data_IF_890939808243
#
_entry.id   IF_890939808243
#
_cell.length_a   1.000
_cell.length_b   1.000
_cell.length_c   1.000
_cell.angle_alpha   90.00
_cell.angle_beta   90.00
_cell.angle_gamma   90.00
#
_symmetry.space_group_name_H-M   'P 1'
#
loop_
_entity.id
_entity.type
_entity.pdbx_description
1 polymer ?
#
# COMPACT_ATOMS: atom_id res chain seq x y z
N UNK A 1 27.62 19.51 19.42
CA UNK A 1 27.79 18.27 19.19
C UNK A 1 27.61 17.87 18.11
N UNK A 2 28.53 16.91 17.97
CA UNK A 2 28.50 16.64 16.44
C UNK A 2 26.69 15.74 16.39
N UNK A 3 26.09 15.41 15.24
CA UNK A 3 24.85 14.77 14.88
C UNK A 3 25.07 13.80 13.81
N UNK A 4 24.93 12.55 13.23
CA UNK A 4 24.90 12.09 11.94
C UNK A 4 23.47 11.67 12.13
N UNK A 5 23.26 12.15 10.66
CA UNK A 5 21.50 12.07 10.31
C UNK A 5 21.69 10.78 9.16
N UNK A 6 21.00 9.70 9.54
CA UNK A 6 20.73 8.74 8.57
C UNK A 6 19.49 8.73 7.93
N UNK A 7 19.78 8.13 6.71
CA UNK A 7 18.28 8.10 5.47
C UNK A 7 18.33 6.77 4.96
N UNK A 8 17.62 6.58 4.39
CA UNK A 8 16.57 5.33 4.37
C UNK A 8 17.49 3.96 3.91
N UNK A 9 18.77 4.75 3.34
CA UNK A 9 20.02 3.72 3.14
C UNK A 9 20.81 3.33 3.87
N UNK A 10 20.61 3.86 5.16
CA UNK A 10 21.56 3.52 6.06
C UNK A 10 21.32 2.38 6.97
N UNK A 11 20.55 1.37 6.98
CA UNK A 11 19.79 0.53 7.26
C UNK A 11 20.98 -0.58 8.37
N UNK A 12 21.89 -0.87 7.69
CA UNK A 12 23.23 -1.70 7.92
C UNK A 12 23.80 -0.77 9.26
N UNK A 13 23.94 0.61 9.61
CA UNK A 13 24.65 1.21 10.63
C UNK A 13 23.42 0.85 11.73
N UNK A 14 22.22 1.06 11.42
CA UNK A 14 21.58 0.61 12.30
C UNK A 14 21.10 -0.95 13.29
N UNK A 15 21.35 -1.80 11.89
CA UNK A 15 21.70 -3.08 12.55
C UNK A 15 23.11 -3.39 12.77
N UNK A 16 24.06 -2.53 13.13
CA UNK A 16 25.05 -2.78 13.78
C UNK A 16 26.29 -3.70 12.27
N UNK A 17 26.05 -3.78 11.40
CA UNK A 17 26.51 -4.28 10.21
C UNK A 17 27.28 -3.41 9.43
N UNK A 18 26.96 -2.30 9.55
CA UNK A 18 28.24 -0.73 8.82
C UNK A 18 28.40 0.18 10.04
N UNK A 19 29.85 0.14 10.64
CA UNK A 19 30.75 0.69 11.89
C UNK A 19 31.73 2.16 10.93
N UNK A 20 30.90 2.47 9.43
CA UNK A 20 31.63 3.86 9.33
C UNK A 20 30.54 4.67 7.81
N UNK A 21 30.64 5.06 8.04
CA UNK A 21 30.14 6.23 6.77
C UNK A 21 30.86 7.32 6.30
N UNK A 22 30.81 7.99 5.17
CA UNK A 22 31.44 9.14 4.69
C UNK A 22 30.31 10.04 4.33
N UNK A 23 30.80 11.24 5.28
CA UNK A 23 29.97 13.00 5.04
C UNK A 23 30.97 13.60 4.71
N UNK A 24 30.69 14.32 3.84
CA UNK A 24 31.16 15.65 3.55
C UNK A 24 31.20 16.21 4.85
N UNK A 25 32.96 16.98 4.65
CA UNK A 25 33.51 17.69 6.10
C UNK A 25 33.08 18.40 7.06
N UNK A 26 32.61 18.40 7.80
CA UNK A 26 31.74 19.58 8.73
C UNK A 26 33.09 21.25 8.72
N UNK A 27 32.48 21.76 8.94
CA UNK A 27 33.30 23.40 9.58
C UNK A 27 33.88 22.89 10.71
N UNK A 28 33.76 22.34 11.33
CA UNK A 28 34.58 21.70 12.69
C UNK A 28 34.82 19.74 12.24
N UNK A 29 35.77 19.24 12.28
CA UNK A 29 36.18 18.26 11.26
C UNK A 29 35.93 17.30 12.49
N UNK A 30 35.50 16.28 12.61
CA UNK A 30 35.38 15.29 13.75
C UNK A 30 36.78 14.97 14.02
N UNK A 31 37.08 14.16 15.49
CA UNK A 31 38.68 13.53 15.84
C UNK A 31 38.31 11.90 16.77
N UNK A 32 38.80 11.13 16.06
CA UNK A 32 39.15 10.10 17.36
C UNK A 32 39.11 10.66 19.09
N UNK A 33 37.87 9.57 18.91
CA UNK A 33 37.33 10.35 21.11
C UNK A 33 36.16 11.21 20.86
N UNK A 34 35.80 12.00 19.86
CA UNK A 34 34.19 12.95 19.50
C UNK A 34 33.52 11.48 19.58
N UNK A 35 32.45 11.95 20.71
CA UNK A 35 30.88 11.73 20.77
C UNK A 35 29.90 11.74 19.67
N UNK A 36 28.80 10.81 18.47
CA UNK A 36 28.13 11.24 18.13
C UNK A 36 26.89 10.92 18.41
N UNK A 37 26.08 11.62 18.29
CA UNK A 37 24.44 11.32 18.28
C UNK A 37 24.07 11.07 17.05
N UNK A 38 23.49 9.69 16.98
CA UNK A 38 22.76 9.18 16.07
C UNK A 38 21.61 9.30 16.08
N UNK A 39 20.85 9.87 14.99
CA UNK A 39 19.57 10.83 14.87
C UNK A 39 18.72 9.91 13.41
N UNK A 40 17.63 9.61 13.91
CA UNK A 40 16.46 9.41 12.71
C UNK A 40 15.38 10.47 12.14
N UNK A 41 16.24 10.61 10.58
CA UNK A 41 14.69 11.69 10.48
C UNK A 41 14.91 13.30 11.48
N UNK A 42 16.27 13.90 11.17
CA UNK A 42 16.21 15.08 11.37
C UNK A 42 15.69 16.68 11.13
N UNK A 43 14.67 15.97 9.44
CA UNK A 43 13.71 17.40 9.08
C UNK A 43 12.66 16.69 9.72
N UNK A 44 12.23 15.96 10.87
CA UNK A 44 10.31 15.66 11.09
C UNK A 44 10.83 16.63 12.26
N UNK A 45 9.36 16.50 12.50
CA UNK A 45 9.13 17.42 13.73
C UNK A 45 9.49 16.00 15.09
N UNK A 46 9.40 14.51 14.30
CA UNK A 46 9.81 13.42 15.31
C UNK A 46 11.62 13.30 15.30
N UNK A 47 11.74 13.31 15.78
CA UNK A 47 13.40 13.31 16.15
C UNK A 47 13.49 12.25 17.12
N UNK A 48 14.39 10.98 16.14
CA UNK A 48 14.59 9.64 17.05
C UNK A 48 15.63 9.49 17.21
N UNK A 49 16.58 10.01 18.44
CA UNK A 49 17.66 9.33 18.92
C UNK A 49 18.31 7.81 18.40
N UNK A 50 18.98 7.22 17.82
CA UNK A 50 18.82 5.80 17.17
C UNK A 50 20.17 5.30 18.00
N UNK A 51 21.42 5.89 18.15
CA UNK A 51 22.38 5.45 19.34
C UNK A 51 23.28 6.47 19.73
N UNK A 52 24.57 6.33 20.50
CA UNK A 52 25.64 7.50 20.77
C UNK A 52 26.66 6.02 20.13
N UNK A 53 27.78 6.38 19.26
CA UNK A 53 28.80 6.14 18.94
C UNK A 53 29.95 6.79 19.43
N UNK A 54 31.17 6.11 19.59
CA UNK A 54 32.86 6.93 19.39
C UNK A 54 32.79 6.69 18.75
N UNK A 55 33.63 8.09 17.68
CA UNK A 55 34.72 8.17 16.91
C UNK A 55 35.68 7.28 17.17
N UNK A 56 36.17 6.24 16.07
CA UNK A 56 37.30 5.34 16.61
C UNK A 56 38.12 5.47 15.10
N UNK A 57 38.10 5.81 14.16
CA UNK A 57 39.12 6.61 13.26
C UNK A 57 38.23 7.58 12.46
N UNK A 58 38.71 8.66 11.51
CA UNK A 58 38.07 9.59 10.63
C UNK A 58 39.83 9.40 9.82
N UNK A 59 39.38 9.31 8.51
CA UNK A 59 39.92 9.64 7.27
C UNK A 59 39.65 10.39 6.16
N UNK A 60 40.31 11.90 5.96
CA UNK A 60 40.08 11.86 4.87
C UNK A 60 40.01 12.01 3.61
N UNK A 61 39.24 12.06 3.01
CA UNK A 61 39.44 11.78 1.67
C UNK A 61 38.88 12.56 0.57
N UNK A 62 39.69 13.29 -0.53
CA UNK A 62 38.71 13.74 -1.33
C UNK A 62 37.43 13.32 -2.39
N UNK A 63 36.92 14.41 -2.85
CA UNK A 63 36.05 14.15 -3.62
C UNK A 63 36.82 13.38 -5.11
N UNK A 64 37.65 13.98 -5.79
CA UNK A 64 38.45 12.98 -6.80
C UNK A 64 38.56 11.33 -6.66
N UNK A 65 39.50 11.19 -5.05
CA UNK A 65 39.34 9.77 -4.83
C UNK A 65 37.87 8.64 -4.36
N UNK A 66 36.91 9.64 -4.58
CA UNK A 66 35.61 9.43 -4.21
C UNK A 66 34.93 9.04 -5.52
N UNK A 67 35.47 9.57 -6.39
CA UNK A 67 33.96 9.51 -7.83
C UNK A 67 34.16 8.72 -8.79
N UNK A 68 35.20 8.15 -8.66
CA UNK A 68 35.29 6.68 -9.27
C UNK A 68 35.61 5.30 -8.67
N UNK A 69 36.02 5.70 -6.93
CA UNK A 69 35.80 4.52 -6.80
C UNK A 69 34.63 3.68 -6.17
N UNK A 70 34.95 2.36 -7.34
CA UNK A 70 33.61 1.21 -7.33
C UNK A 70 33.58 0.76 -6.12
N UNK A 71 34.88 -0.08 -5.34
CA UNK A 71 35.12 -1.03 -4.30
C UNK A 71 34.37 -0.09 -2.99
N UNK A 72 34.94 1.28 -2.93
CA UNK A 72 34.30 2.06 -1.78
C UNK A 72 32.98 2.72 -2.07
N UNK A 73 32.40 2.66 -2.92
CA UNK A 73 30.94 2.80 -3.10
C UNK A 73 30.27 1.64 -2.51
N UNK A 74 30.82 0.15 -3.51
CA UNK A 74 30.12 -0.97 -2.63
C UNK A 74 29.80 -1.07 -1.05
N UNK A 75 31.39 -0.66 -0.97
CA UNK A 75 31.74 -0.95 0.63
C UNK A 75 30.37 0.04 1.22
N UNK A 76 30.40 1.18 0.65
CA UNK A 76 29.54 2.24 1.31
C UNK A 76 28.04 1.75 1.27
N UNK A 77 27.57 0.36 0.63
CA UNK A 77 26.39 -0.20 -0.03
C UNK A 77 25.70 0.49 -0.94
N UNK A 78 26.24 1.00 -1.79
CA UNK A 78 25.87 1.57 -3.54
C UNK A 78 26.17 0.93 -4.33
N UNK A 79 25.99 0.54 -5.05
CA UNK A 79 25.75 -0.16 -6.58
C UNK A 79 27.31 0.11 -7.29
N UNK A 80 27.77 1.10 -7.38
CA UNK A 80 28.83 1.56 -8.03
C UNK A 80 28.98 2.76 -7.43
N UNK A 81 30.34 3.65 -8.42
CA UNK A 81 30.43 4.78 -7.68
C UNK A 81 29.81 6.14 -8.14
N UNK A 82 28.95 5.48 -9.62
CA UNK A 82 27.57 6.44 -10.39
C UNK A 82 26.80 6.78 -9.39
N UNK A 83 26.11 5.66 -9.24
CA UNK A 83 25.24 4.92 -7.63
C UNK A 83 25.36 6.29 -6.34
N UNK A 84 26.73 6.01 -5.94
CA UNK A 84 26.79 6.53 -4.93
C UNK A 84 27.19 8.45 -5.22
N UNK A 85 27.63 8.60 -6.11
CA UNK A 85 27.38 10.29 -6.81
C UNK A 85 26.12 10.88 -7.02
N UNK A 86 25.65 9.65 -7.45
CA UNK A 86 24.03 10.64 -7.65
C UNK A 86 23.28 11.07 -6.65
N UNK A 87 23.85 9.88 -5.76
CA UNK A 87 23.14 10.44 -3.88
C UNK A 87 23.65 10.86 -2.85
N UNK A 88 24.80 11.72 -3.54
CA UNK A 88 25.48 12.46 -2.91
C UNK A 88 25.44 14.18 -3.45
N UNK A 89 25.13 13.76 -4.88
CA UNK A 89 24.63 15.17 -5.29
C UNK A 89 23.23 15.44 -4.94
N UNK A 90 21.84 14.18 -4.60
CA UNK A 90 20.59 14.84 -4.42
C UNK A 90 20.63 15.43 -3.21
N UNK A 91 21.77 14.87 -1.91
CA UNK A 91 21.67 14.81 -0.54
C UNK A 91 22.68 16.06 -0.32
N UNK A 92 23.31 16.81 -1.13
CA UNK A 92 24.03 17.98 -1.30
C UNK A 92 23.53 19.42 -2.43
N UNK A 93 22.43 18.62 -2.57
CA UNK A 93 21.35 19.78 -3.35
C UNK A 93 22.27 19.92 -5.19
N UNK A 94 23.29 19.23 -5.50
CA UNK A 94 23.76 19.67 -7.02
C UNK A 94 25.46 20.36 -6.40
N UNK A 95 25.85 20.67 -5.24
CA UNK A 95 26.98 21.65 -4.93
C UNK A 95 27.84 21.02 -4.32
N UNK A 96 28.44 20.10 -4.85
CA UNK A 96 29.58 19.02 -4.97
C UNK A 96 31.11 19.64 -5.67
N UNK A 97 31.99 20.00 -5.27
CA UNK A 97 33.03 20.05 -6.32
C UNK A 97 34.42 19.58 -6.40
N UNK A 98 35.42 19.75 -7.16
CA UNK A 98 36.38 18.64 -7.30
C UNK A 98 37.03 19.30 -5.95
N UNK A 99 37.13 19.68 -5.49
CA UNK A 99 37.89 20.18 -3.67
C UNK A 99 37.58 20.25 -3.03
N UNK A 100 36.16 19.73 -2.93
CA UNK A 100 35.25 19.45 -1.76
C UNK A 100 36.32 18.04 -0.99
N UNK A 101 36.05 18.47 0.57
CA UNK A 101 36.65 17.48 1.56
C UNK A 101 35.45 16.25 2.13
N UNK A 102 35.88 15.12 1.88
CA UNK A 102 34.81 14.41 2.74
C UNK A 102 35.26 13.78 3.69
N UNK A 103 34.89 12.85 4.87
CA UNK A 103 35.64 12.35 5.89
C UNK A 103 34.88 10.69 6.10
N UNK A 104 35.65 10.35 5.95
CA UNK A 104 35.44 8.23 6.38
C UNK A 104 35.52 8.77 7.69
N UNK A 105 34.14 8.36 8.57
CA UNK A 105 34.16 8.20 10.10
C UNK A 105 33.50 6.82 10.33
N UNK A 106 35.18 5.95 11.14
CA UNK A 106 34.80 4.99 11.67
C UNK A 106 34.19 5.30 13.15
N UNK A 107 33.09 4.15 13.50
CA UNK A 107 32.60 4.42 14.60
C UNK A 107 32.45 3.42 15.53
N UNK A 108 32.22 3.00 16.85
CA UNK A 108 31.76 1.81 17.45
C UNK A 108 30.71 2.55 18.35
N UNK A 109 30.03 1.77 18.53
CA UNK A 109 28.37 1.47 18.65
C UNK A 109 28.68 1.63 20.53
N UNK A 110 28.17 2.91 21.19
CA UNK A 110 28.46 2.31 22.67
C UNK A 110 27.15 1.57 23.21
N UNK A 111 27.87 0.75 24.04
CA UNK A 111 26.65 -0.62 24.96
C UNK A 111 25.61 0.88 25.27
N UNK A 112 24.36 0.42 24.94
CA UNK A 112 23.33 1.17 25.86
C UNK A 112 23.54 1.20 27.18
N UNK A 113 24.47 0.11 28.54
CA UNK A 113 24.49 0.01 29.46
C UNK A 113 24.82 1.36 29.96
N UNK A 114 25.93 2.30 29.05
CA UNK A 114 26.69 3.76 29.56
C UNK A 114 25.66 4.54 29.62
N UNK A 115 24.27 4.42 28.94
CA UNK A 115 23.57 5.45 28.88
C UNK A 115 22.10 6.02 29.82
N UNK A 116 22.55 6.83 30.52
CA UNK A 116 21.41 6.96 31.77
C UNK A 116 20.44 7.97 31.70
N UNK A 117 19.84 7.91 29.88
CA UNK A 117 18.86 8.43 29.36
C UNK A 117 17.52 7.04 29.31
N UNK A 118 16.23 7.50 28.74
CA UNK A 118 15.34 6.01 28.61
C UNK A 118 16.18 4.60 27.61
N UNK A 119 15.84 3.79 28.39
CA UNK A 119 16.33 2.82 27.38
C UNK A 119 15.35 3.29 25.81
N UNK A 120 16.25 3.24 25.15
CA UNK A 120 15.91 2.66 23.62
C UNK A 120 15.80 1.65 23.29
N UNK A 121 14.21 1.51 23.00
CA UNK A 121 13.73 0.00 22.56
C UNK A 121 14.50 0.18 20.72
N UNK A 122 15.53 -0.77 20.92
CA UNK A 122 15.79 -1.40 19.55
C UNK A 122 14.77 -1.74 18.81
N UNK A 123 14.35 -2.42 19.18
CA UNK A 123 12.94 -3.57 18.59
C UNK A 123 11.49 -2.13 18.08
N UNK A 124 11.36 -1.63 19.03
CA UNK A 124 10.11 -0.23 18.41
C UNK A 124 10.83 0.70 17.46
N UNK A 125 12.15 1.08 17.55
CA UNK A 125 12.77 2.01 16.96
C UNK A 125 12.72 1.30 15.48
N UNK A 126 13.05 -0.06 15.31
CA UNK A 126 13.23 -0.80 13.60
C UNK A 126 11.59 -0.92 13.51
N UNK A 127 10.92 -1.14 14.21
CA UNK A 127 9.30 -1.70 14.19
C UNK A 127 9.16 -0.66 13.46
N UNK A 128 8.95 1.01 14.05
CA UNK A 128 8.44 1.95 13.55
C UNK A 128 9.29 2.42 12.33
N UNK A 129 10.03 2.44 11.84
CA UNK A 129 10.92 2.72 10.87
C UNK A 129 10.32 1.27 9.68
N UNK A 130 10.18 0.19 9.83
CA UNK A 130 9.44 -0.63 9.13
C UNK A 130 8.16 -0.42 7.96
N UNK A 131 7.38 0.09 9.64
CA UNK A 131 5.88 0.85 9.24
C UNK A 131 6.33 1.69 8.48
N UNK A 132 7.02 3.04 8.55
CA UNK A 132 7.40 3.81 7.51
C UNK A 132 7.44 3.86 5.95
N UNK A 133 8.67 2.76 6.10
CA UNK A 133 8.73 2.38 4.98
C UNK A 133 7.95 1.22 4.20
N UNK A 134 6.87 0.96 4.74
CA UNK A 134 5.29 0.36 3.90
C UNK A 134 4.51 1.09 4.12
N UNK A 135 3.86 1.99 4.20
CA UNK A 135 3.37 3.33 4.25
C UNK A 135 3.47 3.83 3.28
N UNK A 136 5.60 3.73 2.72
CA UNK A 136 5.78 5.10 1.65
C UNK A 136 6.01 3.72 0.56
N UNK A 137 5.22 2.69 0.59
CA UNK A 137 5.58 1.98 -0.44
C UNK A 137 7.07 0.99 -0.72
N UNK A 138 7.62 1.28 0.23
CA UNK A 138 9.23 0.59 -0.08
C UNK A 138 9.28 -0.40 0.55
N UNK A 139 8.44 -1.43 0.13
CA UNK A 139 8.58 -2.97 0.54
C UNK A 139 9.76 -3.56 0.66
N UNK A 140 10.19 -3.40 0.01
CA UNK A 140 12.13 -4.49 -0.14
C UNK A 140 12.81 -4.36 1.18
N UNK A 141 12.94 -2.66 1.14
CA UNK A 141 13.53 -2.16 2.59
C UNK A 141 12.52 -2.14 3.98
N UNK A 142 11.42 -1.89 3.65
CA UNK A 142 10.19 -2.48 5.12
C UNK A 142 10.62 -3.87 5.34
N UNK A 143 10.46 -4.84 4.42
CA UNK A 143 10.96 -6.55 4.50
C UNK A 143 12.05 -6.72 5.32
N UNK A 144 13.19 -5.75 5.26
CA UNK A 144 14.86 -5.88 6.17
C UNK A 144 14.69 -5.43 7.01
N UNK A 145 13.99 -4.16 7.35
CA UNK A 145 13.66 -3.76 9.01
C UNK A 145 12.56 -5.05 9.41
N UNK A 146 11.36 -5.56 8.85
CA UNK A 146 10.59 -6.72 9.31
C UNK A 146 11.38 -7.79 10.05
N UNK A 147 12.45 -8.03 9.09
CA UNK A 147 13.55 -9.11 9.65
C UNK A 147 14.49 -9.16 10.65
N UNK A 148 14.80 -7.73 10.60
CA UNK A 148 16.01 -7.05 11.83
C UNK A 148 14.83 -7.21 13.00
N UNK A 149 13.70 -7.05 13.26
CA UNK A 149 13.11 -7.18 14.00
C UNK A 149 12.66 -7.77 14.93
N UNK A 150 12.15 -8.40 13.92
CA UNK A 150 11.90 -10.29 14.26
C UNK A 150 12.96 -11.51 14.63
N UNK A 151 14.55 -10.93 14.20
CA UNK A 151 15.37 -11.42 14.91
C UNK A 151 15.79 -11.03 16.78
N UNK A 152 15.16 -10.16 16.87
CA UNK A 152 15.48 -9.43 18.29
C UNK A 152 14.20 -10.01 19.20
N UNK A 153 12.80 -10.02 18.48
CA UNK A 153 11.84 -10.80 18.99
C UNK A 153 11.21 -11.70 17.39
N UNK A 154 11.96 -13.26 18.02
CA UNK A 154 10.92 -13.50 16.88
C UNK A 154 8.89 -14.62 16.84
N UNK A 155 8.72 -14.29 17.94
CA UNK A 155 7.42 -14.49 18.27
C UNK A 155 6.52 -12.68 18.59
N UNK A 156 7.07 -11.72 17.90
CA UNK A 156 6.33 -11.24 18.38
C UNK A 156 4.87 -11.27 17.02
N UNK A 157 3.63 -11.36 17.10
CA UNK A 157 2.71 -11.20 16.28
C UNK A 157 2.66 -10.00 15.73
N UNK A 158 2.60 -9.01 16.31
CA UNK A 158 2.89 -7.73 15.49
C UNK A 158 3.40 -7.54 14.14
N UNK A 159 4.95 -8.07 14.75
CA UNK A 159 5.78 -7.87 13.13
C UNK A 159 5.72 -9.08 12.52
N UNK A 160 5.17 -10.59 12.86
CA UNK A 160 5.07 -11.38 12.03
C UNK A 160 3.97 -11.27 10.88
N UNK A 161 2.34 -10.76 11.48
CA UNK A 161 1.81 -9.56 10.80
C UNK A 161 2.11 -8.84 9.88
N UNK A 162 2.78 -7.88 10.49
CA UNK A 162 3.44 -6.83 9.49
C UNK A 162 4.12 -7.18 8.22
N UNK A 163 5.43 -8.10 8.88
CA UNK A 163 5.53 -8.57 7.71
C UNK A 163 4.87 -9.60 6.52
N UNK A 164 4.05 -10.18 7.16
CA UNK A 164 3.28 -11.00 6.15
C UNK A 164 2.60 -10.32 5.38
N UNK A 165 1.99 -9.11 6.12
CA UNK A 165 1.28 -8.33 5.12
C UNK A 165 2.31 -7.23 3.91
N UNK A 166 3.47 -7.50 4.19
CA UNK A 166 4.57 -6.69 3.69
C UNK A 166 5.03 -7.85 2.41
N UNK A 167 5.12 -8.94 2.56
CA UNK A 167 5.61 -10.10 1.89
C UNK A 167 4.35 -10.27 0.76
N UNK A 168 3.21 -9.76 1.42
CA UNK A 168 2.07 -10.03 0.00
C UNK A 168 1.65 -9.02 -0.74
N UNK A 169 2.54 -7.49 -0.33
CA UNK A 169 2.17 -6.06 -1.29
C UNK A 169 3.43 -6.64 -2.47
N UNK A 170 4.39 -7.54 -1.82
CA UNK A 170 5.55 -8.12 -3.14
C UNK A 170 5.28 -9.35 -4.29
N UNK A 171 3.78 -9.37 -3.64
CA UNK A 171 3.26 -11.42 -3.84
C UNK A 171 4.39 -12.00 -3.96
N UNK A 172 4.86 -12.20 -2.82
CA UNK A 172 5.39 -13.33 -2.19
C UNK A 172 4.13 -14.02 -0.87
N UNK A 173 3.47 -14.37 -1.80
CA UNK A 173 2.11 -14.93 -0.84
C UNK A 173 2.77 -16.58 -0.25
N UNK A 174 3.66 -17.29 -0.51
CA UNK A 174 3.87 -18.17 0.29
C UNK A 174 4.75 -17.51 1.46
N UNK A 175 5.27 -16.93 1.38
CA UNK A 175 6.46 -16.40 2.51
C UNK A 175 5.43 -15.63 3.59
N UNK A 176 4.64 -14.74 2.81
CA UNK A 176 3.38 -14.46 3.83
C UNK A 176 2.54 -14.87 4.42
N UNK A 177 2.17 -16.33 4.23
CA UNK A 177 1.13 -17.14 5.03
C UNK A 177 2.32 -17.82 5.46
N UNK A 178 3.57 -18.07 5.63
CA UNK A 178 4.44 -19.11 6.87
C UNK A 178 4.01 -17.81 7.62
N UNK A 179 4.59 -16.15 7.28
CA UNK A 179 4.48 -15.66 8.76
C UNK A 179 2.83 -15.44 9.25
N UNK A 180 1.99 -15.15 8.44
CA UNK A 180 0.64 -15.48 9.57
C UNK A 180 0.17 -16.77 10.36
N UNK A 181 1.18 -17.88 9.86
CA UNK A 181 1.26 -19.26 10.53
C UNK A 181 1.56 -19.30 11.49
N UNK A 182 3.08 -18.43 11.36
CA UNK A 182 3.93 -18.60 13.04
C UNK A 182 2.73 -17.28 13.93
N UNK A 183 2.40 -15.98 13.32
CA UNK A 183 1.43 -14.98 14.45
C UNK A 183 0.06 -16.47 14.86
N UNK A 184 -0.46 -17.20 14.29
CA UNK A 184 -1.53 -17.79 14.62
C UNK A 184 -0.95 -18.93 15.27
N UNK A 185 -0.14 -19.42 15.39
CA UNK A 185 1.14 -20.40 16.46
C UNK A 185 0.47 -19.96 17.90
N UNK A 186 0.78 -18.48 18.12
CA UNK A 186 0.84 -17.41 19.29
C UNK A 186 -0.58 -17.20 19.64
N UNK A 187 -0.96 -16.77 18.37
CA UNK A 187 -2.62 -16.19 19.02
C UNK A 187 -3.55 -16.94 17.85
N UNK A 188 -4.20 -18.15 17.98
CA UNK A 188 -4.92 -18.94 17.46
C UNK A 188 -6.11 -18.18 16.85
N UNK A 189 -6.42 -17.59 17.60
CA UNK A 189 -8.35 -16.49 17.43
C UNK A 189 -8.17 -14.83 16.72
N UNK A 190 -6.83 -14.92 16.50
CA UNK A 190 -6.80 -13.30 15.93
C UNK A 190 -7.54 -13.44 14.57
N UNK A 191 -8.65 -12.10 14.21
CA UNK A 191 -9.02 -12.66 13.27
C UNK A 191 -8.50 -11.92 12.06
N UNK A 192 -7.59 -10.85 12.49
CA UNK A 192 -7.42 -9.70 11.54
C UNK A 192 -6.00 -10.72 10.91
N UNK A 193 -5.70 -11.79 11.65
CA UNK A 193 -3.94 -12.46 11.53
C UNK A 193 -4.97 -13.67 10.39
N UNK A 194 -5.72 -14.27 10.54
CA UNK A 194 -6.61 -15.46 9.71
C UNK A 194 -7.53 -14.62 8.77
N UNK A 195 -7.76 -13.08 8.72
CA UNK A 195 -8.47 -13.19 7.64
C UNK A 195 -7.20 -12.59 6.53
N UNK A 196 -6.08 -11.82 6.79
CA UNK A 196 -5.21 -11.74 6.23
C UNK A 196 -4.26 -13.20 5.78
N UNK A 197 -3.98 -14.03 6.61
CA UNK A 197 -3.88 -15.46 5.52
C UNK A 197 -5.22 -15.51 4.71
N UNK A 198 -6.24 -15.60 5.28
CA UNK A 198 -6.99 -15.75 3.76
C UNK A 198 -6.87 -14.74 2.37
N UNK A 199 -7.12 -13.48 2.63
CA UNK A 199 -6.45 -12.77 1.18
C UNK A 199 -5.64 -13.75 0.63
N UNK A 200 -3.78 -14.09 1.76
CA UNK A 200 -2.97 -14.23 0.92
C UNK A 200 -3.13 -15.22 0.48
N UNK A 201 -3.74 -16.26 0.72
CA UNK A 201 -4.35 -17.67 0.12
C UNK A 201 -5.10 -17.67 -1.37
N UNK A 202 -6.12 -16.80 -1.14
CA UNK A 202 -6.53 -15.88 -2.74
C UNK A 202 -5.92 -15.30 -3.49
N UNK A 203 -4.91 -14.69 -2.99
CA UNK A 203 -4.03 -14.19 -4.33
C UNK A 203 -3.18 -15.38 -4.88
N UNK A 204 -3.28 -16.31 -4.15
CA UNK A 204 -2.10 -17.37 -3.72
C UNK A 204 -2.83 -18.22 -4.88
N UNK A 205 -4.18 -17.97 -5.69
CA UNK A 205 -4.94 -18.81 -6.24
C UNK A 205 -5.47 -20.17 -5.36
N UNK A 206 -5.21 -20.09 -4.00
CA UNK A 206 -6.07 -21.13 -2.84
C UNK A 206 -7.03 -21.38 -2.59
N UNK A 207 -8.38 -20.86 -3.17
CA UNK A 207 -9.32 -21.13 -2.78
C UNK A 207 -10.15 -21.66 -1.91
N UNK A 208 -9.63 -22.91 -1.56
CA UNK A 208 -10.12 -23.78 -0.56
C UNK A 208 -9.12 -23.49 0.54
N UNK A 209 -8.42 -23.14 0.32
CA UNK A 209 -7.27 -22.53 1.75
C UNK A 209 -7.91 -21.93 2.39
N UNK A 210 -8.29 -20.56 1.39
CA UNK A 210 -8.72 -19.58 1.94
C UNK A 210 -10.53 -19.75 2.62
N UNK A 211 -11.30 -20.58 2.25
CA UNK A 211 -12.42 -20.78 2.55
C UNK A 211 -12.49 -21.70 3.92
N UNK A 212 -11.00 -22.59 4.11
CA UNK A 212 -10.83 -23.35 5.35
C UNK A 212 -10.66 -22.16 6.49
N UNK A 213 -9.86 -21.42 6.06
CA UNK A 213 -9.21 -20.20 7.46
C UNK A 213 -10.54 -19.29 7.01
N UNK A 214 -11.44 -19.07 6.67
CA UNK A 214 -12.25 -18.46 6.95
C UNK A 214 -13.44 -18.84 7.92
N UNK A 215 -13.16 -20.16 7.33
CA UNK A 215 -14.42 -21.09 8.56
C UNK A 215 -13.81 -21.00 9.60
N UNK A 216 -12.48 -20.90 9.77
CA UNK A 216 -11.94 -20.81 11.18
C UNK A 216 -12.23 -19.65 11.94
N UNK A 217 -11.98 -18.72 11.17
CA UNK A 217 -12.38 -17.31 11.51
C UNK A 217 -13.63 -17.02 12.01
N UNK A 218 -14.68 -17.27 11.27
CA UNK A 218 -15.84 -17.41 11.53
C UNK A 218 -16.82 -17.62 12.96
N UNK A 219 -15.97 -19.41 12.81
CA UNK A 219 -16.18 -19.86 14.47
C UNK A 219 -15.87 -19.19 15.57
N UNK A 220 -14.45 -18.56 15.28
CA UNK A 220 -14.04 -17.81 16.58
C UNK A 220 -14.75 -16.39 17.01
N UNK A 221 -15.10 -16.17 15.82
CA UNK A 221 -15.75 -14.74 15.50
C UNK A 221 -17.07 -14.37 14.39
N UNK A 222 -18.11 -15.38 15.06
CA UNK A 222 -19.28 -15.63 13.86
C UNK A 222 -20.31 -13.72 13.51
N UNK A 223 -19.89 -12.80 14.58
CA UNK A 223 -20.40 -11.46 14.58
C UNK A 223 -19.66 -10.63 13.68
N UNK A 224 -18.03 -10.84 13.87
CA UNK A 224 -17.74 -9.82 13.45
C UNK A 224 -17.76 -9.48 11.69
N UNK A 225 -17.65 -8.24 11.99
CA UNK A 225 -17.89 -7.83 10.36
C UNK A 225 -16.89 -7.84 9.82
N UNK A 226 -15.64 -7.76 9.78
CA UNK A 226 -14.57 -8.21 8.67
C UNK A 226 -14.23 -9.18 8.66
N UNK A 227 -14.97 -10.43 9.44
CA UNK A 227 -14.86 -11.66 9.55
C UNK A 227 -15.82 -12.28 8.32
N UNK A 228 -17.30 -11.36 8.38
CA UNK A 228 -18.23 -11.80 7.77
C UNK A 228 -17.88 -11.14 5.77
N UNK A 229 -17.72 -10.25 6.56
CA UNK A 229 -17.02 -9.52 4.67
C UNK A 229 -16.56 -10.77 3.73
N UNK A 230 -14.91 -10.80 4.51
CA UNK A 230 -14.31 -11.73 3.59
C UNK A 230 -15.04 -12.86 3.15
N UNK A 231 -15.69 -13.63 3.95
CA UNK A 231 -16.28 -15.32 4.03
C UNK A 231 -17.26 -15.26 2.90
N UNK A 232 -18.01 -13.75 3.08
CA UNK A 232 -18.97 -13.65 1.90
C UNK A 232 -18.49 -13.74 0.58
N UNK A 233 -17.44 -12.68 0.28
CA UNK A 233 -16.01 -12.73 -0.53
C UNK A 233 -15.64 -14.04 -0.62
N UNK A 234 -15.16 -14.54 -0.39
CA UNK A 234 -14.61 -16.15 -0.81
C UNK A 234 -15.85 -17.07 -0.96
N UNK A 235 -16.73 -16.92 -0.45
CA UNK A 235 -17.57 -17.77 -0.58
C UNK A 235 -18.43 -17.45 -2.52
N UNK A 236 -18.87 -16.20 -2.76
CA UNK A 236 -18.42 -15.63 -3.78
C UNK A 236 -17.68 -16.03 -4.79
N UNK A 237 -16.68 -16.32 -4.93
CA UNK A 237 -15.43 -16.95 -5.37
C UNK A 237 -15.51 -18.34 -5.76
N UNK A 238 -15.99 -19.06 -4.50
CA UNK A 238 -16.52 -20.09 -4.72
C UNK A 238 -17.63 -20.27 -5.41
N UNK A 239 -18.20 -19.63 -5.83
CA UNK A 239 -19.67 -19.70 -6.93
C UNK A 239 -20.43 -20.03 -5.66
N UNK A 240 -20.46 -20.02 -4.45
CA UNK A 240 -22.02 -19.95 -3.30
C UNK A 240 -22.48 -18.97 -3.49
N UNK A 241 -22.78 -18.60 -4.13
CA UNK A 241 -23.89 -17.67 -4.17
C UNK A 241 -25.00 -17.46 -2.89
N UNK A 242 -25.51 -18.51 -3.03
CA UNK A 242 -26.84 -18.04 -1.95
C UNK A 242 -26.02 -18.32 -0.48
N UNK A 243 -25.24 -18.80 -0.34
CA UNK A 243 -24.34 -18.76 0.91
C UNK A 243 -23.66 -17.62 1.23
N UNK A 244 -23.03 -16.72 0.63
CA UNK A 244 -22.52 -15.38 0.49
C UNK A 244 -24.01 -14.72 0.50
N UNK A 245 -24.65 -14.60 0.08
CA UNK A 245 -25.71 -13.58 0.15
C UNK A 245 -26.30 -13.72 1.34
N UNK A 246 -26.75 -14.82 2.11
CA UNK A 246 -27.12 -14.97 3.61
C UNK A 246 -25.91 -14.40 4.53
N UNK A 247 -24.42 -14.33 4.19
CA UNK A 247 -23.51 -14.23 5.20
C UNK A 247 -23.72 -12.44 5.05
N UNK A 248 -23.69 -11.70 3.62
CA UNK A 248 -23.68 -10.18 3.57
C UNK A 248 -24.92 -9.73 4.16
N UNK A 249 -26.24 -10.65 4.14
CA UNK A 249 -27.20 -10.13 4.88
C UNK A 249 -27.38 -10.32 6.06
N UNK A 250 -26.64 -11.52 6.95
CA UNK A 250 -26.28 -11.15 8.07
C UNK A 250 -25.20 -9.85 8.74
N UNK A 251 -24.21 -9.67 7.69
CA UNK A 251 -23.21 -8.52 7.78
C UNK A 251 -23.96 -7.01 7.92
N UNK A 252 -25.05 -7.26 7.33
CA UNK A 252 -26.14 -5.59 7.32
C UNK A 252 -26.42 -5.72 8.58
N UNK A 253 -27.30 -6.41 9.04
CA UNK A 253 -28.32 -6.22 10.14
C UNK A 253 -27.16 -5.86 11.10
N UNK A 254 -25.68 -6.94 11.07
CA UNK A 254 -24.34 -5.38 12.48
C UNK A 254 -23.91 -4.17 11.90
N UNK A 255 -23.42 -4.27 10.65
CA UNK A 255 -23.42 -2.78 10.05
C UNK A 255 -23.55 -2.32 8.85
N UNK A 256 -24.86 -2.22 8.99
CA UNK A 256 -26.22 -1.72 7.59
C UNK A 256 -25.55 -0.72 7.67
N UNK A 257 -24.84 0.84 8.34
CA UNK A 257 -24.75 1.85 8.23
C UNK A 257 -23.13 2.08 7.03
N UNK A 258 -22.42 0.99 7.29
CA UNK A 258 -21.89 0.53 6.16
C UNK A 258 -21.82 0.42 4.71
N UNK A 259 -21.42 1.41 3.81
CA UNK A 259 -22.11 1.17 2.12
C UNK A 259 -21.39 0.14 1.43
N UNK A 260 -19.79 -0.10 2.06
CA UNK A 260 -19.28 -1.05 1.20
C UNK A 260 -19.99 -2.79 1.23
N UNK A 261 -20.42 -2.62 2.62
CA UNK A 261 -21.65 -3.73 2.85
C UNK A 261 -22.95 -3.72 1.42
N UNK A 262 -23.56 -2.93 1.42
CA UNK A 262 -24.27 -2.86 0.82
C UNK A 262 -24.03 -3.29 -1.43
N UNK A 263 -22.76 -2.17 -1.09
CA UNK A 263 -22.17 -2.43 -2.36
C UNK A 263 -21.31 -4.00 -2.66
N UNK A 264 -21.01 -4.83 -2.01
CA UNK A 264 -20.30 -6.40 -1.90
C UNK A 264 -21.89 -6.88 -1.92
N UNK A 265 -22.95 -6.62 -1.63
CA UNK A 265 -24.31 -7.57 -1.92
C UNK A 265 -25.14 -7.08 -3.29
N UNK A 266 -24.88 -6.23 -3.82
CA UNK A 266 -25.35 -5.65 -4.88
C UNK A 266 -24.52 -6.38 -6.12
N UNK A 267 -23.28 -6.17 -5.89
CA UNK A 267 -22.77 -7.01 -7.03
C UNK A 267 -22.92 -8.53 -7.24
N UNK A 268 -22.84 -9.21 -5.98
CA UNK A 268 -23.46 -10.69 -5.88
C UNK A 268 -24.74 -10.85 -6.42
N UNK A 269 -25.82 -10.07 -6.07
CA UNK A 269 -27.20 -9.76 -6.57
C UNK A 269 -27.03 -9.60 -8.11
N UNK A 270 -26.47 -9.30 -8.85
CA UNK A 270 -25.72 -9.05 -10.06
C UNK A 270 -25.46 -10.20 -10.98
N UNK A 271 -24.12 -10.67 -10.32
CA UNK A 271 -23.74 -11.88 -10.64
C UNK A 271 -24.85 -13.23 -10.88
N UNK A 272 -25.56 -12.79 -9.98
CA UNK A 272 -26.77 -13.99 -9.88
C UNK A 272 -28.29 -13.42 -10.92
N UNK A 273 -28.18 -12.66 -11.73
CA UNK A 273 -28.90 -11.98 -12.56
C UNK A 273 -30.09 -11.57 -11.69
N UNK A 274 -30.17 -11.10 -10.31
CA UNK A 274 -31.54 -10.65 -9.38
C UNK A 274 -31.27 -8.89 -9.28
N UNK A 275 -31.27 -8.44 -10.77
CA UNK A 275 -31.03 -7.09 -11.31
C UNK A 275 -32.09 -6.06 -10.14
N UNK A 276 -32.89 -6.12 -10.10
CA UNK A 276 -33.63 -5.43 -9.23
C UNK A 276 -33.39 -4.98 -7.63
N UNK A 277 -33.12 -6.23 -6.86
CA UNK A 277 -32.69 -6.42 -5.61
C UNK A 277 -30.93 -6.07 -5.71
N UNK A 278 -30.35 -5.90 -6.92
CA UNK A 278 -28.79 -5.53 -6.68
C UNK A 278 -29.60 -4.36 -6.49
N UNK A 279 -30.37 -3.39 -7.70
CA UNK A 279 -30.11 -1.56 -7.45
C UNK A 279 -30.98 -1.63 -6.37
N UNK A 280 -31.45 -1.98 -5.38
CA UNK A 280 -32.16 -1.62 -4.52
C UNK A 280 -31.13 -1.84 -2.89
N UNK A 281 -29.98 -2.61 -3.77
CA UNK A 281 -28.26 -2.98 -2.51
C UNK A 281 -27.90 -1.09 -2.82
N UNK A 282 -27.81 -0.90 -4.08
CA UNK A 282 -26.85 -0.10 -4.62
C UNK A 282 -27.34 1.59 -4.10
N UNK A 283 -28.64 1.17 -4.05
CA UNK A 283 -29.52 2.56 -3.67
C UNK A 283 -29.29 2.76 -2.12
N UNK A 284 -29.62 1.60 -1.42
CA UNK A 284 -28.87 1.80 0.08
C UNK A 284 -27.73 2.13 0.16
N UNK A 285 -26.83 1.82 -0.48
CA UNK A 285 -25.24 2.11 -0.50
C UNK A 285 -24.78 3.27 -0.64
N UNK A 286 -25.45 4.40 -1.58
CA UNK A 286 -26.11 5.81 -1.74
C UNK A 286 -26.50 6.37 -0.41
N UNK A 287 -27.60 5.56 -0.14
CA UNK A 287 -28.26 6.12 0.96
C UNK A 287 -27.49 6.41 2.43
N UNK A 288 -26.83 5.37 2.44
CA UNK A 288 -25.50 5.56 4.09
C UNK A 288 -24.78 6.55 3.77
N UNK A 289 -24.02 6.61 2.82
CA UNK A 289 -23.09 7.14 2.56
C UNK A 289 -23.52 9.29 3.09
N UNK A 290 -22.84 9.58 4.16
CA UNK A 290 -22.61 11.01 4.93
C UNK A 290 -22.62 12.20 4.33
N UNK A 291 -22.22 12.23 3.25
CA UNK A 291 -21.73 13.20 2.11
C UNK A 291 -21.47 12.91 0.63
N UNK A 292 -21.94 13.61 -0.29
CA UNK A 292 -21.21 13.43 -1.53
C UNK A 292 -19.94 13.15 -2.01
N UNK A 293 -18.65 13.58 -0.88
CA UNK A 293 -17.66 13.43 -1.26
C UNK A 293 -17.03 11.46 -0.58
N UNK A 294 -17.89 11.21 0.41
CA UNK A 294 -18.04 9.71 0.42
C UNK A 294 -18.87 8.61 -0.26
N UNK A 295 -19.63 9.31 -1.25
CA UNK A 295 -20.32 8.49 -2.34
C UNK A 295 -19.63 7.90 -3.12
N UNK A 296 -19.69 6.84 -3.39
CA UNK A 296 -18.75 5.59 -4.08
C UNK A 296 -19.72 5.59 -5.71
N UNK A 297 -19.02 6.13 -6.61
CA UNK A 297 -19.60 6.61 -7.70
C UNK A 297 -19.30 5.33 -8.29
N UNK A 298 -18.52 4.24 -8.59
CA UNK A 298 -18.73 2.99 -8.76
C UNK A 298 -19.60 2.35 -8.26
N UNK A 299 -20.43 2.21 -7.65
CA UNK A 299 -21.60 1.63 -7.69
C UNK A 299 -22.43 2.68 -8.07
N UNK A 300 -23.06 3.65 -8.00
CA UNK A 300 -23.67 4.72 -8.76
C UNK A 300 -23.52 3.65 -10.58
N UNK A 301 -22.53 3.88 -10.84
CA UNK A 301 -22.22 2.96 -12.23
C UNK A 301 -22.46 1.85 -13.03
N UNK A 302 -22.58 1.11 -11.18
CA UNK A 302 -22.93 -0.07 -11.12
C UNK A 302 -24.15 -1.08 -11.08
N UNK A 303 -25.06 0.15 -10.93
CA UNK A 303 -26.46 0.52 -10.84
C UNK A 303 -26.96 0.83 -12.08
N UNK A 304 -26.27 1.88 -12.63
CA UNK A 304 -26.75 2.39 -14.10
C UNK A 304 -26.33 0.82 -15.32
N UNK A 305 -25.70 0.27 -15.33
CA UNK A 305 -25.35 -0.98 -15.56
C UNK A 305 -26.26 -1.96 -15.50
N UNK A 306 -27.04 -2.54 -14.38
CA UNK A 306 -28.26 -3.02 -13.97
C UNK A 306 -29.75 -2.76 -14.67
N UNK A 307 -29.20 -1.42 -14.13
CA UNK A 307 -30.80 -0.74 -15.45
C UNK A 307 -30.96 -0.83 -16.85
N UNK A 308 -29.62 -0.68 -17.29
CA UNK A 308 -28.58 -0.98 -19.05
C UNK A 308 -29.50 -2.80 -18.98
N UNK A 309 -29.28 -3.57 -18.26
CA UNK A 309 -29.49 -5.23 -18.07
C UNK A 309 -30.96 -5.05 -18.68
N UNK A 310 -32.10 -4.09 -17.46
CA UNK A 310 -33.33 -4.27 -17.41
C UNK A 310 -34.23 -3.75 -18.31
N UNK A 311 -32.87 -3.04 -19.60
CA UNK A 311 -34.19 -1.93 -20.48
C UNK A 311 -34.17 -0.87 -20.08
N UNK A 312 -34.02 -0.06 -18.53
CA UNK A 312 -34.47 1.23 -18.29
C UNK A 312 -33.16 1.84 -18.50
N UNK A 313 -33.30 2.61 -19.99
CA UNK A 313 -32.04 3.59 -20.52
C UNK A 313 -32.21 5.12 -19.53
N UNK A 314 -33.36 5.58 -19.26
CA UNK A 314 -33.43 7.09 -19.03
C UNK A 314 -32.85 6.40 -17.52
N UNK A 315 -33.17 5.41 -16.68
CA UNK A 315 -32.74 5.55 -15.26
C UNK A 315 -31.20 4.98 -15.50
N UNK A 316 -30.53 4.14 -16.13
CA UNK A 316 -29.27 4.17 -16.51
C UNK A 316 -28.48 5.67 -16.80
N UNK A 317 -28.67 6.30 -17.57
CA UNK A 317 -28.48 7.47 -17.93
C UNK A 317 -28.16 8.40 -16.92
N UNK A 318 -29.52 8.70 -15.97
CA UNK A 318 -29.25 9.48 -15.00
C UNK A 318 -27.85 8.94 -13.58
N UNK A 319 -28.15 7.80 -13.64
CA UNK A 319 -26.59 7.26 -12.83
C UNK A 319 -26.08 7.44 -13.23
N UNK A 320 -25.23 7.41 -14.58
CA UNK A 320 -24.08 7.66 -15.41
C UNK A 320 -24.17 9.08 -15.15
N UNK A 321 -24.82 10.38 -15.24
CA UNK A 321 -24.58 11.38 -15.23
C UNK A 321 -24.11 11.71 -13.66
N UNK A 322 -24.95 11.22 -12.59
CA UNK A 322 -24.15 11.29 -11.66
C UNK A 322 -22.98 10.59 -10.64
N UNK A 323 -22.67 9.65 -11.33
CA UNK A 323 -21.43 9.01 -11.81
C UNK A 323 -20.48 10.12 -11.99
N UNK A 324 -20.39 10.60 -13.12
CA UNK A 324 -19.80 11.49 -14.01
C UNK A 324 -19.78 12.81 -13.14
N UNK A 325 -20.52 13.50 -12.50
CA UNK A 325 -20.68 14.68 -12.01
C UNK A 325 -19.64 14.27 -10.22
N UNK A 326 -19.30 13.26 -9.82
CA UNK A 326 -18.13 12.48 -8.93
C UNK A 326 -17.19 12.58 -9.14
N UNK A 327 -17.07 11.83 -10.35
CA UNK A 327 -15.53 12.00 -11.26
C UNK A 327 -15.96 12.23 -12.89
N UNK A 328 -15.72 13.40 -12.99
CA UNK A 328 -15.51 14.07 -14.40
C UNK A 328 -14.67 13.26 -15.35
N UNK A 329 -14.13 12.63 -15.17
CA UNK A 329 -12.82 11.83 -15.39
C UNK A 329 -13.09 10.52 -15.90
N UNK A 330 -13.56 9.64 -15.39
CA UNK A 330 -13.22 8.78 -15.27
C UNK A 330 -14.11 7.97 -16.74
N UNK A 331 -13.02 6.84 -17.64
CA UNK A 331 -13.15 7.14 -18.53
C UNK A 331 -14.59 6.02 -19.03
N UNK A 332 -14.93 4.62 -17.66
CA UNK A 332 -15.78 3.61 -18.08
C UNK A 332 -16.98 4.54 -17.88
N UNK A 333 -17.21 5.69 -17.36
CA UNK A 333 -18.49 6.12 -16.89
C UNK A 333 -19.01 6.95 -17.87
N UNK A 334 -17.92 7.36 -18.68
CA UNK A 334 -17.82 8.06 -20.43
C UNK A 334 -18.52 7.22 -21.15
N UNK A 335 -17.95 5.93 -21.35
CA UNK A 335 -18.25 4.93 -22.27
C UNK A 335 -19.12 4.93 -22.03
N UNK A 336 -19.98 4.37 -20.84
CA UNK A 336 -21.31 3.72 -20.51
C UNK A 336 -22.18 4.65 -20.44
N UNK A 337 -22.43 6.02 -20.64
CA UNK A 337 -23.19 7.34 -20.72
C UNK A 337 -23.34 7.08 -22.43
N UNK A 338 -22.20 6.84 -23.33
CA UNK A 338 -22.38 6.87 -24.56
C UNK A 338 -23.44 5.66 -24.96
N UNK A 339 -22.91 4.73 -24.84
CA UNK A 339 -23.62 3.14 -25.01
C UNK A 339 -24.88 3.77 -24.28
N UNK A 340 -25.50 4.18 -23.24
CA UNK A 340 -26.91 4.31 -23.16
C UNK A 340 -27.32 5.53 -24.06
N UNK A 341 -26.83 6.32 -24.19
CA UNK A 341 -27.25 7.42 -25.32
C UNK A 341 -27.51 6.75 -26.95
N UNK A 342 -26.77 5.90 -27.44
CA UNK A 342 -26.81 4.78 -28.76
C UNK A 342 -28.60 4.00 -28.56
N UNK A 343 -28.39 3.52 -27.31
CA UNK A 343 -29.69 2.89 -27.33
C UNK A 343 -31.07 3.50 -26.77
N UNK A 344 -31.10 5.01 -26.66
CA UNK A 344 -32.32 6.21 -26.53
C UNK A 344 -31.88 6.76 -28.15
N UNK A 345 -31.17 6.24 -28.71
CA UNK A 345 -30.80 7.07 -30.30
C UNK A 345 -30.48 8.62 -30.00
N UNK A 346 -30.18 8.75 -28.84
CA UNK A 346 -29.45 10.14 -29.07
C UNK A 346 -28.19 9.81 -29.28
N UNK A 347 -28.02 9.93 -30.49
CA UNK A 347 -26.28 9.60 -31.38
C UNK A 347 -25.44 10.90 -31.41
N UNK A 348 -25.92 12.26 -31.39
CA UNK A 348 -24.82 13.18 -31.18
C UNK A 348 -23.72 13.46 -29.67
N UNK A 349 -25.26 13.27 -28.86
CA UNK A 349 -24.58 13.05 -27.60
C UNK A 349 -23.73 11.76 -26.86
N UNK A 350 -24.25 11.17 -28.04
CA UNK A 350 -23.34 9.64 -27.56
C UNK A 350 -22.34 9.96 -28.05
N UNK A 351 -22.02 10.21 -29.91
CA UNK A 351 -20.55 10.67 -30.22
C UNK A 351 -19.82 11.59 -29.09
N UNK A 352 -20.37 12.69 -28.93
CA UNK A 352 -19.90 13.51 -27.56
C UNK A 352 -18.85 12.80 -26.39
N UNK A 353 -19.80 12.09 -25.92
CA UNK A 353 -19.16 10.99 -25.23
C UNK A 353 -18.06 10.26 -25.26
N UNK A 354 -18.08 9.68 -26.39
CA UNK A 354 -17.04 8.94 -26.86
C UNK A 354 -16.20 9.93 -27.16
N UNK A 355 -16.46 11.00 -27.62
CA UNK A 355 -15.30 11.86 -28.18
C UNK A 355 -14.28 12.48 -27.06
N UNK A 356 -15.15 12.14 -25.49
CA UNK A 356 -14.30 13.05 -24.62
C UNK A 356 -13.34 11.56 -23.91
N UNK A 357 -14.34 10.45 -24.25
CA UNK A 357 -13.31 8.74 -24.03
C UNK A 357 -11.91 9.47 -24.73
N UNK A 358 -12.09 9.64 -26.18
CA UNK A 358 -10.92 9.16 -26.88
C UNK A 358 -9.81 10.30 -26.82
N UNK A 359 -10.87 11.86 -26.58
CA UNK A 359 -9.52 12.69 -25.92
C UNK A 359 -8.45 12.15 -24.74
N UNK A 360 -9.01 11.25 -23.81
CA UNK A 360 -8.07 10.54 -22.60
C UNK A 360 -7.51 9.19 -22.93
N UNK A 361 -8.06 8.75 -23.69
CA UNK A 361 -7.68 7.32 -24.63
C UNK A 361 -7.53 7.30 -25.27
N UNK A 362 -6.43 8.15 -26.45
CA UNK A 362 -6.73 7.94 -28.01
C UNK A 362 -6.92 6.54 -28.39
N UNK A 363 -6.19 5.46 -28.00
CA UNK A 363 -6.29 4.01 -28.10
C UNK A 363 -7.35 3.46 -27.76
N UNK A 364 -8.58 4.01 -27.29
CA UNK A 364 -9.69 2.85 -27.28
C UNK A 364 -10.73 2.89 -27.91
N UNK A 365 -10.50 1.13 -28.33
CA UNK A 365 -10.73 0.57 -29.39
C UNK A 365 -12.53 0.52 -29.25
N UNK A 366 -12.96 0.98 -27.99
CA UNK A 366 -14.32 0.77 -28.23
C UNK A 366 -15.07 2.26 -28.24
N UNK A 367 -14.75 2.85 -27.89
CA UNK A 367 -14.90 4.18 -27.71
C UNK A 367 -15.00 4.29 -29.67
N UNK A 368 -13.81 4.45 -30.50
CA UNK A 368 -13.64 4.65 -31.52
C UNK A 368 -14.96 3.85 -32.42
N UNK A 369 -15.16 2.28 -31.89
CA UNK A 369 -16.05 1.68 -33.11
C UNK A 369 -17.45 2.13 -32.93
N UNK A 370 -18.27 2.06 -31.24
CA UNK A 370 -19.63 2.55 -31.32
C UNK A 370 -19.28 4.12 -31.63
N UNK A 371 -18.65 5.19 -31.37
CA UNK A 371 -18.59 6.37 -31.88
C UNK A 371 -18.82 6.40 -33.83
N UNK A 372 -17.85 5.66 -34.42
CA UNK A 372 -18.20 5.64 -35.76
C UNK A 372 -19.66 5.00 -36.22
N UNK A 373 -19.96 3.74 -35.74
CA UNK A 373 -21.46 3.58 -35.30
C UNK A 373 -22.68 4.19 -35.50
N UNK A 374 -22.17 4.79 -34.30
CA UNK A 374 -23.06 6.82 -34.02
C UNK A 374 -23.65 7.17 -35.44
N UNK A 375 -22.26 7.61 -36.35
CA UNK A 375 -21.88 8.62 -37.14
C UNK A 375 -22.37 7.86 -38.04
N UNK A 376 -22.69 6.60 -38.62
CA UNK A 376 -23.52 5.76 -39.43
C UNK A 376 -25.52 6.01 -39.17
N UNK A 377 -25.56 6.01 -38.16
CA UNK A 377 -27.00 6.48 -37.49
C UNK A 377 -27.51 7.93 -37.58
N UNK A 378 -26.27 9.00 -38.42
CA UNK A 378 -27.04 10.74 -38.44
C UNK A 378 -28.04 10.14 -39.49
#
# INVERSE_FOLDING_TARGET
MPILSFSSNDIDVITGKKTRTIRKAWKTPLKVGDRLYCYWNLVSKEKMKIFEALVTNVENISFDEIKDNDELAVQEGFKDSHDMLREFKKMYGGQINDSDEFQIIYFEKLHIDEWKGDKIDEKAMITKRADILFDSGKFDKSTMCYDAALRLDPDDVYLLNKQGDNLSRLGKFGDAIDCYDKALRIEPDNEYILNNKAIALLNAGNIDGAYKVSTIAYNYRPSSPVVLYWRGFILEMLGRYGAALRVYDKLIVIDGENPEVWNARGNLLTDMGQLEEAIKSFDKAVEVCLDDSEMDAAAINRMGNAYIDLGKFDEALECFNKAISLEKHNIDFLLNKGVVLMELGKFEEAVDSFNKVLLRNPDNEDAFFLKEECLENF
#
